data_IF_748885779660
#
_entry.id   IF_748885779660
#
_cell.length_a   1.000
_cell.length_b   1.000
_cell.length_c   1.000
_cell.angle_alpha   90.00
_cell.angle_beta   90.00
_cell.angle_gamma   90.00
#
_symmetry.space_group_name_H-M   'P 1'
#
loop_
_entity.id
_entity.type
_entity.pdbx_description
1 polymer ?
#
# COMPACT_ATOMS: atom_id res chain seq x y z
N UNK A 1 44.40 4.34 47.99
CA UNK A 1 44.27 3.04 46.64
C UNK A 1 42.94 3.68 46.89
N UNK A 2 41.83 3.86 46.36
CA UNK A 2 40.57 4.14 46.06
C UNK A 2 39.89 2.75 44.96
N UNK A 3 39.52 1.72 45.34
CA UNK A 3 39.20 0.58 44.51
C UNK A 3 37.81 1.57 43.95
N UNK A 4 38.34 1.73 42.27
CA UNK A 4 36.88 2.12 41.52
C UNK A 4 35.78 0.87 41.79
N UNK A 5 34.55 1.42 42.36
CA UNK A 5 33.32 -0.25 41.81
C UNK A 5 33.24 0.11 40.70
N UNK A 6 33.16 -0.99 39.86
CA UNK A 6 32.84 -1.24 38.60
C UNK A 6 31.33 -0.80 38.47
N UNK A 7 31.19 -0.33 37.57
CA UNK A 7 29.84 0.43 37.11
C UNK A 7 28.55 -0.49 37.11
N UNK A 8 27.70 -1.23 37.79
CA UNK A 8 26.30 -2.13 37.40
C UNK A 8 25.96 -1.61 36.37
N UNK A 9 26.10 -3.06 35.49
CA UNK A 9 25.75 -3.13 33.97
C UNK A 9 23.98 -2.73 34.53
N UNK A 10 23.55 -2.36 33.71
CA UNK A 10 21.99 -2.44 33.89
C UNK A 10 21.60 -3.37 33.04
N UNK A 11 20.98 -4.83 33.45
CA UNK A 11 20.20 -5.83 32.83
C UNK A 11 19.30 -5.31 32.01
N UNK A 12 19.28 -5.10 30.89
CA UNK A 12 18.04 -4.44 29.76
C UNK A 12 17.36 -6.05 29.67
N UNK A 13 18.03 -6.96 29.30
CA UNK A 13 16.93 -8.29 29.02
C UNK A 13 15.86 -8.60 30.39
N UNK A 14 16.21 -8.33 31.74
CA UNK A 14 15.15 -8.46 32.60
C UNK A 14 14.40 -7.58 32.71
N UNK A 15 13.58 -6.82 32.12
CA UNK A 15 12.60 -5.69 32.10
C UNK A 15 11.23 -6.14 31.70
N UNK A 16 10.40 -5.70 32.91
CA UNK A 16 9.41 -6.68 32.81
C UNK A 16 8.26 -6.31 31.58
N UNK A 17 7.61 -7.34 30.83
CA UNK A 17 6.99 -7.38 29.75
C UNK A 17 6.05 -6.45 29.19
N UNK A 18 5.52 -5.66 30.09
CA UNK A 18 4.72 -4.26 30.44
C UNK A 18 5.23 -3.05 30.25
N UNK A 19 6.80 -2.96 30.47
CA UNK A 19 7.48 -1.68 30.45
C UNK A 19 7.88 -2.11 28.43
N UNK A 20 8.32 -3.49 28.20
CA UNK A 20 8.82 -3.73 27.03
C UNK A 20 7.74 -3.88 25.88
N UNK A 21 6.68 -4.12 26.36
CA UNK A 21 5.45 -3.68 24.81
C UNK A 21 5.47 -2.77 24.88
N UNK A 22 5.15 -1.42 26.10
CA UNK A 22 5.35 -0.13 26.17
C UNK A 22 6.53 0.82 24.91
N UNK A 23 7.69 0.24 25.32
CA UNK A 23 8.98 0.17 24.17
C UNK A 23 8.57 0.33 22.79
N UNK A 24 7.92 -1.37 22.48
CA UNK A 24 7.95 -1.40 21.06
C UNK A 24 6.74 -0.84 20.67
N UNK A 25 5.54 -1.00 21.43
CA UNK A 25 4.69 0.01 20.58
C UNK A 25 5.42 1.47 20.28
N UNK A 26 6.21 1.96 20.51
CA UNK A 26 6.89 3.22 20.19
C UNK A 26 8.21 3.06 19.28
N UNK A 27 8.35 2.02 19.14
CA UNK A 27 9.36 1.46 17.78
C UNK A 27 8.88 1.51 16.93
N UNK A 28 7.80 0.67 16.72
CA UNK A 28 7.24 0.24 15.68
C UNK A 28 7.83 -1.17 14.98
N UNK A 29 7.24 -1.39 14.10
CA UNK A 29 7.17 -2.68 13.83
C UNK A 29 8.52 -3.19 12.89
N UNK A 30 8.80 -2.17 12.10
CA UNK A 30 10.16 -2.56 11.44
C UNK A 30 11.14 -2.69 12.23
N UNK A 31 11.18 -1.44 13.14
CA UNK A 31 12.53 -1.40 14.39
C UNK A 31 12.47 -2.79 15.31
N UNK A 32 11.87 -3.16 15.69
CA UNK A 32 11.22 -4.47 16.32
C UNK A 32 11.82 -5.31 15.84
N UNK A 33 11.20 -5.65 14.16
CA UNK A 33 11.70 -7.28 13.56
C UNK A 33 13.04 -6.83 13.14
N UNK A 34 13.80 -5.81 12.92
CA UNK A 34 14.99 -5.93 12.22
C UNK A 34 16.03 -6.09 13.41
N UNK A 35 15.90 -4.89 14.79
CA UNK A 35 16.74 -4.99 15.53
C UNK A 35 16.05 -5.20 17.35
N UNK A 36 14.50 -5.35 17.99
CA UNK A 36 14.40 -5.68 19.13
C UNK A 36 14.04 -7.00 19.28
N UNK A 37 13.47 -7.92 18.38
CA UNK A 37 13.10 -9.44 18.11
C UNK A 37 14.43 -10.27 18.38
N UNK A 38 15.58 -9.76 17.25
CA UNK A 38 16.64 -10.49 17.31
C UNK A 38 17.64 -10.20 18.64
N UNK A 39 17.40 -9.12 18.93
CA UNK A 39 18.14 -8.93 20.20
C UNK A 39 18.73 -9.84 21.06
N UNK A 40 17.35 -10.09 22.09
CA UNK A 40 17.51 -11.10 23.13
C UNK A 40 16.35 -12.12 22.80
N UNK A 41 16.44 -13.23 23.46
CA UNK A 41 15.08 -14.29 23.65
C UNK A 41 14.03 -13.83 24.18
N UNK A 42 14.23 -12.97 25.62
CA UNK A 42 13.30 -12.30 25.94
C UNK A 42 12.46 -11.16 25.27
N UNK A 43 13.58 -10.35 24.59
CA UNK A 43 12.51 -9.61 23.91
C UNK A 43 12.08 -10.19 22.60
N UNK A 44 12.76 -11.09 21.90
CA UNK A 44 11.61 -12.14 20.99
C UNK A 44 10.01 -12.61 21.49
N UNK A 45 9.94 -12.90 22.73
CA UNK A 45 9.11 -13.87 23.22
C UNK A 45 7.82 -12.72 23.46
N UNK A 46 8.52 -11.60 23.67
CA UNK A 46 7.61 -10.65 23.74
C UNK A 46 7.31 -10.20 22.55
N UNK A 47 8.15 -9.76 21.35
CA UNK A 47 7.64 -9.34 20.11
C UNK A 47 6.91 -10.43 19.29
N UNK A 48 6.78 -11.66 19.51
CA UNK A 48 5.80 -13.08 19.15
C UNK A 48 4.41 -12.61 19.51
N UNK A 49 4.74 -13.12 21.00
CA UNK A 49 3.26 -12.90 21.46
C UNK A 49 2.32 -11.87 21.27
N UNK A 50 2.86 -11.16 21.06
CA UNK A 50 1.61 -10.27 21.01
C UNK A 50 1.12 -9.39 19.87
N UNK A 51 0.36 -10.40 18.83
CA UNK A 51 -0.02 -9.59 17.87
C UNK A 51 -0.63 -8.16 17.48
N UNK A 52 -1.28 -7.20 18.54
CA UNK A 52 -1.35 -6.31 18.58
C UNK A 52 0.12 -5.31 18.12
N UNK A 53 1.32 -5.82 18.16
CA UNK A 53 2.35 -4.68 18.02
C UNK A 53 2.60 -4.90 16.11
N UNK A 54 1.71 -5.62 15.62
CA UNK A 54 1.92 -6.40 14.31
C UNK A 54 1.11 -5.64 13.20
N UNK A 55 -0.12 -4.96 14.11
CA UNK A 55 -1.24 -4.96 12.93
C UNK A 55 -0.91 -3.62 12.38
N UNK A 56 0.32 -3.08 11.99
CA UNK A 56 0.26 -1.62 11.10
C UNK A 56 1.86 -2.15 10.72
N UNK A 57 1.88 -3.15 10.15
CA UNK A 57 3.79 -2.82 8.89
C UNK A 57 3.93 -1.98 8.32
N UNK A 58 4.59 -1.31 8.66
CA UNK A 58 5.41 -0.38 7.49
C UNK A 58 6.79 -0.89 7.37
N UNK A 59 6.93 -1.96 6.14
CA UNK A 59 8.24 -2.36 5.74
C UNK A 59 9.33 -1.36 5.06
N UNK A 60 8.60 -0.36 4.67
CA UNK A 60 9.07 0.61 3.02
C UNK A 60 9.26 -0.43 1.95
N UNK A 61 11.01 -0.08 1.77
CA UNK A 61 11.13 -1.34 0.44
C UNK A 61 11.86 -2.59 0.57
N UNK A 62 11.34 -2.97 1.96
CA UNK A 62 11.76 -4.43 2.35
C UNK A 62 10.78 -5.26 1.27
N UNK A 63 11.10 -6.49 0.75
CA UNK A 63 10.72 -7.32 -0.13
C UNK A 63 9.72 -7.61 0.91
N UNK A 64 8.41 -7.91 0.81
CA UNK A 64 7.47 -8.75 1.24
C UNK A 64 7.72 -10.22 1.97
N UNK A 65 8.54 -11.09 0.96
CA UNK A 65 8.75 -12.38 0.90
C UNK A 65 9.79 -12.17 2.44
N UNK A 66 10.41 -11.16 2.46
CA UNK A 66 11.51 -11.04 3.86
C UNK A 66 10.65 -10.65 5.44
N UNK A 67 9.09 -10.30 5.46
CA UNK A 67 8.83 -9.40 6.35
C UNK A 67 7.65 -10.29 6.24
N UNK A 68 7.14 -11.71 5.63
CA UNK A 68 6.44 -12.81 5.82
C UNK A 68 5.96 -13.29 7.50
N UNK A 69 7.15 -13.28 8.07
CA UNK A 69 7.26 -13.42 9.36
C UNK A 69 6.66 -12.48 10.52
N UNK A 70 6.54 -11.58 10.20
CA UNK A 70 5.70 -10.25 10.92
C UNK A 70 4.41 -10.34 10.79
N UNK A 71 3.93 -10.64 9.21
CA UNK A 71 2.52 -11.09 9.09
C UNK A 71 2.02 -12.09 9.38
N UNK A 72 2.67 -13.47 9.43
CA UNK A 72 1.98 -14.34 10.57
C UNK A 72 2.09 -14.08 12.44
N UNK A 73 3.24 -13.10 12.95
CA UNK A 73 2.85 -13.24 14.32
C UNK A 73 1.41 -12.04 14.30
N UNK A 74 0.99 -11.05 13.46
CA UNK A 74 -0.18 -10.61 13.51
C UNK A 74 -1.18 -10.99 13.16
N UNK A 75 -1.34 -12.63 13.20
CA UNK A 75 -2.40 -13.66 13.50
C UNK A 75 -3.41 -12.77 13.19
N UNK A 76 -3.43 -13.04 11.33
CA UNK A 76 -4.92 -12.73 11.08
C UNK A 76 -5.15 -10.85 11.60
N UNK A 77 -4.77 -10.55 12.50
CA UNK A 77 -5.40 -8.90 13.00
C UNK A 77 -4.57 -7.55 11.91
N UNK A 78 -3.35 -7.98 10.95
CA UNK A 78 -2.72 -6.96 10.44
C UNK A 78 -3.69 -6.39 9.21
N UNK A 79 -4.46 -5.09 9.61
CA UNK A 79 -4.69 -4.08 8.65
C UNK A 79 -4.09 -3.32 8.22
N UNK A 80 -3.13 -2.88 8.29
CA UNK A 80 -2.29 -1.97 6.99
C UNK A 80 -0.85 -2.80 6.90
N UNK A 81 -0.23 -2.45 5.44
CA UNK A 81 0.81 -3.11 5.31
C UNK A 81 1.59 -2.39 4.23
N UNK A 82 2.43 -1.85 4.50
CA UNK A 82 3.43 -1.11 3.20
C UNK A 82 4.68 -1.84 3.56
N UNK A 83 5.14 -2.70 1.83
CA UNK A 83 6.34 -3.13 1.33
C UNK A 83 6.46 -3.44 0.05
N UNK A 84 7.59 -3.62 -0.37
CA UNK A 84 8.25 -4.31 -1.71
C UNK A 84 7.04 -5.47 -2.05
N UNK A 85 6.70 -5.83 -2.92
CA UNK A 85 6.49 -7.20 -3.73
C UNK A 85 7.33 -7.90 -4.60
N UNK A 86 7.89 -8.85 -4.28
CA UNK A 86 9.10 -9.33 -5.27
C UNK A 86 8.38 -10.40 -5.90
N UNK A 87 7.20 -11.22 -5.65
CA UNK A 87 6.45 -12.47 -5.80
C UNK A 87 5.17 -12.46 -5.81
N UNK A 88 3.98 -13.29 -6.69
CA UNK A 88 2.97 -13.67 -6.63
C UNK A 88 2.28 -14.37 -4.93
N UNK A 89 3.48 -15.53 -4.88
CA UNK A 89 3.80 -16.25 -4.02
C UNK A 89 3.53 -15.46 -2.60
N UNK A 90 4.45 -14.48 -2.45
CA UNK A 90 4.50 -13.82 -1.05
C UNK A 90 3.12 -13.12 -1.38
N UNK A 91 2.80 -12.64 -1.91
CA UNK A 91 0.94 -11.62 -2.43
C UNK A 91 -0.04 -12.59 -1.67
N UNK A 92 0.00 -13.61 -2.34
CA UNK A 92 -1.08 -14.60 -2.09
C UNK A 92 -0.51 -15.23 -0.29
N UNK A 93 0.60 -15.47 0.09
CA UNK A 93 0.51 -15.65 1.34
C UNK A 93 0.40 -14.40 2.31
N UNK A 94 0.11 -13.16 1.84
CA UNK A 94 0.43 -12.19 2.49
C UNK A 94 -1.68 -12.03 2.59
N UNK A 95 -2.68 -12.18 2.11
CA UNK A 95 -4.02 -12.44 1.94
C UNK A 95 -4.86 -13.55 2.65
N UNK A 96 -3.54 -14.75 2.49
CA UNK A 96 -3.96 -15.47 3.34
C UNK A 96 -3.73 -16.09 4.96
N UNK A 97 -3.01 -14.85 5.06
CA UNK A 97 -2.26 -14.26 6.65
C UNK A 97 -3.16 -13.23 7.26
N UNK A 98 -3.67 -12.36 6.71
CA UNK A 98 -4.17 -10.86 7.00
C UNK A 98 -5.11 -10.78 6.59
N UNK A 99 -6.41 -11.18 6.80
CA UNK A 99 -7.89 -11.47 6.36
C UNK A 99 -8.43 -9.90 7.00
N UNK A 100 -7.93 -9.26 7.93
CA UNK A 100 -8.32 -7.74 8.01
C UNK A 100 -7.62 -6.87 7.83
N UNK A 101 -7.07 -7.23 6.59
CA UNK A 101 -6.32 -5.71 6.01
C UNK A 101 -7.10 -4.83 5.38
N UNK A 102 -7.19 -3.74 5.78
CA UNK A 102 -7.62 -2.47 5.29
C UNK A 102 -6.90 -1.48 4.40
N UNK A 103 -5.50 -1.18 4.43
CA UNK A 103 -4.79 -0.36 3.76
C UNK A 103 -3.68 -0.95 3.08
N UNK A 104 -3.42 -1.41 1.99
CA UNK A 104 -2.48 -2.22 1.59
C UNK A 104 -1.63 -1.13 0.77
N UNK A 105 -0.04 -1.47 0.65
CA UNK A 105 0.91 -0.49 0.19
C UNK A 105 1.47 -1.39 -0.71
N UNK A 106 2.06 -1.33 -1.89
CA UNK A 106 2.81 -2.42 -2.38
C UNK A 106 3.83 -1.20 -3.42
N UNK A 107 5.24 -1.37 -3.32
CA UNK A 107 6.14 -0.50 -3.85
C UNK A 107 6.90 -1.47 -4.67
N UNK A 108 7.11 -1.28 -5.52
CA UNK A 108 8.05 -2.03 -6.64
C UNK A 108 7.48 -3.48 -7.32
N UNK A 109 6.41 -3.40 -7.15
CA UNK A 109 5.50 -4.74 -7.58
C UNK A 109 5.86 -5.38 -8.38
N UNK A 110 6.51 -6.72 -8.67
CA UNK A 110 6.80 -7.64 -9.67
C UNK A 110 5.75 -8.81 -9.36
N UNK A 111 4.48 -8.65 -9.31
CA UNK A 111 3.42 -9.28 -9.75
C UNK A 111 2.80 -9.49 -10.75
N UNK A 112 2.10 -10.44 -11.25
CA UNK A 112 1.22 -10.53 -12.13
C UNK A 112 0.13 -10.20 -12.12
N UNK A 113 -0.61 -9.59 -13.28
CA UNK A 113 -1.63 -9.05 -13.39
C UNK A 113 -2.66 -9.93 -12.38
N UNK A 114 -2.84 -10.97 -12.68
CA UNK A 114 -3.62 -12.06 -12.40
C UNK A 114 -3.56 -12.70 -10.68
N UNK A 115 -2.61 -12.74 -10.31
CA UNK A 115 -2.39 -12.81 -8.81
C UNK A 115 -2.69 -11.36 -8.23
N UNK A 116 -2.81 -10.51 -8.76
CA UNK A 116 -2.87 -8.98 -8.06
C UNK A 116 -4.49 -8.30 -7.72
N UNK A 117 -5.29 -9.41 -9.11
CA UNK A 117 -6.72 -9.07 -9.48
C UNK A 117 -7.11 -10.27 -8.35
N UNK A 118 -6.74 -11.26 -8.32
CA UNK A 118 -7.33 -12.41 -7.09
C UNK A 118 -7.13 -12.18 -5.95
N UNK A 119 -6.02 -11.29 -5.11
CA UNK A 119 -5.44 -11.10 -4.02
C UNK A 119 -6.38 -9.98 -3.69
N UNK A 120 -6.76 -8.38 -4.44
CA UNK A 120 -8.05 -8.13 -4.06
C UNK A 120 -9.53 -8.66 -4.00
N UNK A 121 -9.21 -9.05 -5.02
CA UNK A 121 -10.64 -10.26 -5.03
C UNK A 121 -10.99 -10.88 -3.42
N UNK A 122 -10.17 -10.83 -2.46
CA UNK A 122 -9.92 -12.11 -1.53
C UNK A 122 -9.41 -11.04 -0.37
N UNK A 123 -9.15 -9.54 -0.58
CA UNK A 123 -9.10 -9.08 0.64
C UNK A 123 -10.58 -8.20 0.88
N UNK A 124 -11.43 -8.71 1.24
CA UNK A 124 -13.12 -8.17 1.77
C UNK A 124 -13.14 -6.91 2.49
N UNK A 125 -12.29 -6.65 3.14
CA UNK A 125 -12.15 -5.30 3.88
C UNK A 125 -10.96 -4.56 3.82
N UNK A 126 -10.64 -4.51 2.75
CA UNK A 126 -9.71 -3.47 1.74
C UNK A 126 -10.52 -2.29 1.66
N UNK A 127 -10.01 -1.18 1.99
CA UNK A 127 -10.31 -0.09 1.67
C UNK A 127 -9.25 1.17 1.26
N UNK A 128 -7.92 1.02 1.11
CA UNK A 128 -6.93 1.59 0.69
C UNK A 128 -5.73 0.89 -0.08
N UNK A 129 -5.88 1.07 -1.33
CA UNK A 129 -4.70 0.46 -1.66
C UNK A 129 -4.28 1.58 -3.22
N UNK A 130 -2.80 1.11 -2.60
CA UNK A 130 -1.73 1.83 -3.64
C UNK A 130 -0.50 0.98 -4.31
N UNK A 131 -0.39 0.71 -5.36
CA UNK A 131 0.02 -0.28 -6.13
C UNK A 131 1.45 0.20 -6.94
N UNK A 132 2.67 0.35 -7.12
CA UNK A 132 3.49 0.81 -7.51
C UNK A 132 4.10 -0.55 -8.66
N UNK A 133 3.57 -0.76 -9.81
CA UNK A 133 4.11 -2.02 -10.43
C UNK A 133 5.29 -1.98 -11.49
N UNK A 134 6.04 -2.82 -11.38
CA UNK A 134 7.21 -2.99 -12.06
C UNK A 134 6.68 -4.73 -12.92
N UNK A 135 5.92 -4.65 -13.36
CA UNK A 135 5.64 -5.74 -14.03
C UNK A 135 6.80 -6.49 -15.30
N UNK A 136 6.70 -7.86 -15.37
CA UNK A 136 7.52 -8.39 -16.30
C UNK A 136 6.89 -8.73 -17.83
N UNK A 137 5.45 -8.42 -17.67
CA UNK A 137 5.42 -8.48 -18.85
C UNK A 137 3.97 -7.48 -19.50
N UNK A 138 2.91 -7.85 -20.43
CA UNK A 138 2.35 -6.86 -21.05
C UNK A 138 0.93 -6.46 -20.24
N UNK A 139 0.99 -5.36 -19.89
CA UNK A 139 -0.33 -4.89 -19.21
C UNK A 139 -1.07 -4.01 -19.91
N UNK A 140 -2.61 -4.34 -19.89
CA UNK A 140 -3.69 -3.30 -20.23
C UNK A 140 -3.73 -2.55 -19.35
N UNK A 141 -3.66 -0.73 -19.20
CA UNK A 141 -3.36 -0.42 -17.76
C UNK A 141 -5.31 -0.05 -17.76
N UNK A 142 -6.02 0.20 -18.49
CA UNK A 142 -7.32 0.59 -18.08
C UNK A 142 -8.30 -0.67 -18.01
N UNK A 143 -7.64 -2.23 -18.37
CA UNK A 143 -8.15 -3.32 -17.91
C UNK A 143 -8.12 -3.32 -16.75
N UNK A 144 -6.78 -3.29 -16.14
CA UNK A 144 -5.82 -3.53 -14.45
C UNK A 144 -6.97 -2.18 -13.70
N UNK A 145 -6.94 -1.02 -13.98
CA UNK A 145 -8.00 -0.05 -13.08
C UNK A 145 -9.12 -0.59 -13.31
N UNK A 146 -10.36 -0.89 -13.92
CA UNK A 146 -11.28 -1.56 -14.30
C UNK A 146 -11.63 -2.86 -12.91
N UNK A 147 -10.90 -3.94 -13.41
CA UNK A 147 -10.80 -5.11 -12.56
C UNK A 147 -10.54 -4.66 -10.71
N UNK A 148 -9.90 -3.77 -10.58
CA UNK A 148 -9.59 -3.20 -9.13
C UNK A 148 -10.74 -2.87 -8.99
N UNK A 149 -11.54 -1.73 -9.35
CA UNK A 149 -12.84 -0.98 -9.32
C UNK A 149 -14.17 -2.27 -9.11
N UNK A 150 -14.25 -3.17 -10.00
CA UNK A 150 -15.21 -4.49 -9.84
C UNK A 150 -14.79 -4.84 -8.42
N UNK A 151 -13.57 -5.01 -8.57
CA UNK A 151 -12.84 -6.08 -7.27
C UNK A 151 -13.38 -5.55 -6.21
N UNK A 152 -13.21 -4.12 -5.64
CA UNK A 152 -13.57 -3.53 -4.50
C UNK A 152 -13.93 -1.89 -4.86
N UNK A 153 -15.48 -1.89 -5.13
CA UNK A 153 -16.16 -0.76 -5.95
C UNK A 153 -16.39 -0.04 -4.05
N UNK A 154 -15.78 -0.33 -3.21
CA UNK A 154 -15.69 0.21 -1.74
C UNK A 154 -14.70 0.86 -1.34
N UNK A 155 -13.37 1.00 -1.96
CA UNK A 155 -11.90 1.58 -1.77
C UNK A 155 -12.67 3.00 -1.87
N UNK A 156 -12.01 3.64 -0.74
CA UNK A 156 -11.56 4.94 -0.51
C UNK A 156 -10.28 5.42 -1.05
N UNK A 157 -9.38 5.11 -0.98
CA UNK A 157 -8.39 5.47 -1.70
C UNK A 157 -7.90 4.42 -2.88
N UNK A 158 -7.21 4.60 -4.40
CA UNK A 158 -7.15 4.36 -4.99
C UNK A 158 -5.74 4.45 -5.41
N UNK A 159 -4.56 4.15 -5.91
CA UNK A 159 -3.43 4.95 -6.35
C UNK A 159 -2.67 3.68 -7.03
N UNK A 160 -2.34 4.28 -8.34
CA UNK A 160 -1.56 2.93 -9.56
C UNK A 160 -1.24 3.51 -10.40
N UNK A 161 0.58 3.12 -10.07
CA UNK A 161 1.29 3.73 -10.70
C UNK A 161 2.20 2.20 -11.66
N UNK A 162 2.08 2.31 -12.87
CA UNK A 162 3.26 1.08 -13.79
C UNK A 162 4.06 1.84 -14.34
N UNK A 163 5.29 1.12 -14.45
CA UNK A 163 6.26 1.20 -15.15
C UNK A 163 5.68 1.56 -17.07
N UNK A 164 6.30 2.32 -17.68
CA UNK A 164 5.77 2.55 -19.31
C UNK A 164 6.30 1.23 -20.29
N UNK A 165 7.42 0.83 -19.96
CA UNK A 165 7.92 -0.60 -20.78
C UNK A 165 7.02 -1.59 -20.78
N UNK A 166 5.98 -1.57 -19.67
CA UNK A 166 5.20 -3.12 -19.42
C UNK A 166 3.66 -2.61 -20.21
N UNK A 167 3.46 -1.59 -20.55
CA UNK A 167 1.71 -1.25 -21.24
C UNK A 167 2.23 -1.28 -22.56
N UNK A 168 0.79 -1.99 -22.76
CA UNK A 168 0.47 -2.35 -23.98
C UNK A 168 -0.71 -1.46 -24.48
N UNK A 169 -0.96 -1.32 -25.57
CA UNK A 169 -2.16 -0.28 -25.86
C UNK A 169 -3.44 -1.17 -25.63
N UNK A 170 -4.65 -0.26 -25.10
CA UNK A 170 -5.96 -0.74 -24.42
C UNK A 170 -6.69 0.42 -24.96
N UNK A 171 -7.04 -0.27 -26.41
CA UNK A 171 -8.53 0.48 -27.20
C UNK A 171 -9.67 0.40 -26.73
N UNK A 172 -9.84 -0.65 -25.56
CA UNK A 172 -10.86 -0.53 -24.68
C UNK A 172 -11.24 0.79 -24.03
N UNK A 173 -12.80 1.13 -24.08
CA UNK A 173 -13.20 2.27 -23.18
C UNK A 173 -13.10 2.34 -21.95
N UNK A 174 -12.49 2.89 -20.93
CA UNK A 174 -12.16 2.37 -19.49
C UNK A 174 -13.57 2.99 -18.87
N UNK A 175 -14.88 1.81 -18.03
CA UNK A 175 -15.68 2.36 -17.65
C UNK A 175 -16.13 1.61 -16.04
N UNK A 176 -15.38 2.65 -15.27
CA UNK A 176 -15.55 1.86 -14.00
C UNK A 176 -17.00 1.58 -13.29
N UNK A 177 -17.47 1.00 -11.73
CA UNK A 177 -18.40 1.07 -11.35
C UNK A 177 -18.79 2.14 -10.67
N UNK A 178 -20.12 2.70 -10.08
CA UNK A 178 -20.03 3.65 -9.01
C UNK A 178 -19.03 3.34 -8.03
N UNK A 179 -18.09 4.29 -7.47
CA UNK A 179 -17.15 4.29 -6.44
C UNK A 179 -17.64 5.09 -5.41
N UNK A 180 -18.73 4.76 -4.98
CA UNK A 180 -19.70 5.73 -3.72
C UNK A 180 -18.47 5.94 -2.54
N UNK A 181 -17.23 5.20 -2.12
CA UNK A 181 -16.27 6.06 -0.75
C UNK A 181 -15.31 6.42 -1.78
N UNK A 182 -15.37 6.46 -2.68
CA UNK A 182 -13.38 6.62 -2.96
C UNK A 182 -13.47 8.42 -2.95
N UNK A 183 -12.58 8.63 -2.06
CA UNK A 183 -12.32 10.05 -1.91
C UNK A 183 -10.96 10.58 -2.71
N UNK A 184 -10.05 9.72 -2.59
CA UNK A 184 -8.58 9.88 -3.50
C UNK A 184 -8.29 8.44 -4.39
N UNK A 185 -8.01 9.80 -5.55
CA UNK A 185 -7.83 8.17 -7.18
C UNK A 185 -6.06 9.49 -7.18
N UNK A 186 -5.48 8.40 -7.74
CA UNK A 186 -3.87 8.84 -8.52
C UNK A 186 -3.81 7.72 -8.99
N UNK A 187 -3.72 8.42 -10.62
CA UNK A 187 -3.32 7.33 -11.83
C UNK A 187 -2.54 7.83 -12.34
N UNK A 188 -0.97 6.59 -13.06
CA UNK A 188 -0.74 7.20 -13.64
C UNK A 188 -0.74 7.33 -15.23
N UNK A 189 -0.63 8.51 -16.26
CA UNK A 189 -1.33 8.66 -17.06
C UNK A 189 -0.88 9.14 -18.58
N UNK A 190 0.44 7.59 -19.23
CA UNK A 190 0.68 7.76 -20.21
C UNK A 190 -0.05 7.87 -21.66
N UNK A 191 -1.15 8.48 -21.65
CA UNK A 191 -1.73 8.65 -22.74
C UNK A 191 -2.42 7.69 -22.83
N UNK A 192 -2.45 6.69 -21.45
CA UNK A 192 -4.22 6.14 -21.65
C UNK A 192 -5.57 6.43 -22.06
N UNK A 193 -5.49 7.67 -21.27
CA UNK A 193 -6.79 7.76 -20.53
C UNK A 193 -7.77 8.78 -20.98
N UNK A 194 -8.55 9.14 -21.66
CA UNK A 194 -9.14 9.55 -22.58
C UNK A 194 -9.71 11.29 -22.09
N UNK A 195 -10.26 12.27 -22.60
CA UNK A 195 -10.63 13.82 -21.49
C UNK A 195 -12.10 12.61 -21.01
N UNK A 196 -13.04 12.19 -21.69
CA UNK A 196 -14.13 11.89 -21.94
C UNK A 196 -13.97 10.49 -20.99
N UNK A 197 -13.41 9.72 -21.17
CA UNK A 197 -13.58 8.84 -19.77
C UNK A 197 -12.50 9.48 -18.13
N UNK A 198 -11.87 10.39 -18.50
CA UNK A 198 -11.39 10.83 -17.18
C UNK A 198 -13.25 11.62 -16.76
N UNK A 199 -13.19 12.30 -17.22
CA UNK A 199 -14.94 12.81 -17.18
C UNK A 199 -15.86 11.60 -16.36
N UNK A 200 -16.53 10.36 -17.43
CA UNK A 200 -16.96 9.23 -16.77
C UNK A 200 -16.53 9.07 -15.54
N UNK A 201 -15.40 9.07 -15.21
CA UNK A 201 -14.64 8.15 -13.97
C UNK A 201 -15.19 9.17 -12.73
N UNK A 202 -14.90 10.96 -12.79
CA UNK A 202 -15.27 11.57 -12.17
C UNK A 202 -17.25 12.02 -11.88
N UNK A 203 -17.50 11.27 -12.68
CA UNK A 203 -19.03 11.16 -12.33
C UNK A 203 -19.38 9.89 -12.05
N UNK A 204 -18.52 8.91 -11.84
CA UNK A 204 -19.31 7.65 -10.91
C UNK A 204 -18.59 7.79 -9.57
N UNK A 205 -17.51 8.93 -9.34
CA UNK A 205 -16.85 8.90 -7.60
C UNK A 205 -17.76 10.06 -7.46
N UNK A 206 -19.03 10.07 -6.59
CA UNK A 206 -19.55 11.11 -5.87
C UNK A 206 -18.80 11.96 -4.79
N UNK A 207 -17.91 11.01 -3.93
CA UNK A 207 -17.28 11.71 -2.79
C UNK A 207 -15.41 12.12 -3.55
N UNK A 208 -15.69 11.96 -4.43
CA UNK A 208 -13.99 12.39 -4.93
C UNK A 208 -13.50 13.74 -4.38
N UNK A 209 -12.87 13.79 -3.56
CA UNK A 209 -11.70 14.74 -2.80
C UNK A 209 -10.44 15.22 -3.52
N UNK A 210 -9.97 14.18 -3.59
CA UNK A 210 -8.39 14.36 -4.92
C UNK A 210 -8.46 13.34 -5.96
N UNK A 211 -7.98 14.51 -6.81
CA UNK A 211 -7.66 13.39 -8.16
C UNK A 211 -6.26 13.87 -8.18
N UNK A 212 -5.34 12.98 -8.32
CA UNK A 212 -3.85 13.14 -9.20
C UNK A 212 -3.90 12.20 -10.36
N UNK A 213 -2.98 12.89 -11.22
CA UNK A 213 -2.84 12.62 -12.64
C UNK A 213 -1.22 12.58 -12.16
N UNK A 214 -0.60 11.30 -12.80
CA UNK A 214 0.77 12.06 -13.41
C UNK A 214 1.10 12.03 -14.62
N UNK A 215 1.30 12.97 -14.97
CA UNK A 215 1.95 13.18 -16.90
C UNK A 215 0.77 13.89 -17.21
N UNK A 216 0.60 15.11 -17.57
CA UNK A 216 -0.25 16.01 -18.22
C UNK A 216 -0.08 16.43 -19.05
N UNK A 217 0.71 16.17 -19.98
CA UNK A 217 1.17 16.90 -20.47
C UNK A 217 0.61 17.26 -22.38
N UNK A 218 -0.62 16.72 -22.33
CA UNK A 218 -1.57 16.58 -23.17
C UNK A 218 -2.73 16.96 -23.03
N UNK A 219 -3.65 17.71 -21.75
CA UNK A 219 -4.52 17.80 -21.37
C UNK A 219 -5.29 18.89 -21.28
N UNK A 220 -6.34 19.29 -22.11
CA UNK A 220 -7.00 20.58 -21.94
C UNK A 220 -7.64 20.78 -20.33
N UNK A 221 -6.84 21.57 -19.39
CA UNK A 221 -7.16 21.16 -18.00
C UNK A 221 -8.68 22.23 -17.57
N UNK A 222 -8.65 22.80 -18.60
CA UNK A 222 -10.25 23.44 -17.72
C UNK A 222 -11.61 22.71 -18.21
N UNK A 223 -11.81 21.59 -18.71
CA UNK A 223 -13.03 20.82 -18.62
C UNK A 223 -13.21 20.25 -17.83
N UNK A 224 -11.87 19.75 -16.99
CA UNK A 224 -11.70 18.69 -15.64
C UNK A 224 -12.39 19.92 -14.67
N UNK A 225 -11.77 21.07 -14.91
CA UNK A 225 -11.40 22.05 -13.58
C UNK A 225 -13.37 22.46 -13.54
N UNK A 226 -13.78 22.68 -14.83
CA UNK A 226 -14.81 23.08 -15.21
C UNK A 226 -16.14 21.99 -14.27
N UNK A 227 -15.88 20.80 -14.33
CA UNK A 227 -16.41 19.72 -13.85
C UNK A 227 -15.88 19.52 -12.04
N UNK A 228 -15.07 19.77 -12.23
CA UNK A 228 -14.72 20.26 -10.61
C UNK A 228 -15.42 21.18 -10.03
N UNK A 229 -15.69 21.95 -10.62
CA UNK A 229 -15.99 23.55 -9.79
C UNK A 229 -17.66 23.23 -9.19
N UNK A 230 -17.23 22.93 -7.75
CA UNK A 230 -18.50 22.66 -6.96
C UNK A 230 -18.41 21.48 -6.26
N UNK A 231 -17.05 20.70 -6.61
CA UNK A 231 -16.40 19.74 -5.78
C UNK A 231 -15.34 19.98 -4.43
N UNK A 232 -15.12 19.71 -3.91
CA UNK A 232 -13.61 20.14 -3.59
C UNK A 232 -12.73 19.42 -4.08
N UNK A 233 -12.36 19.20 -4.96
CA UNK A 233 -11.85 18.20 -5.44
C UNK A 233 -10.34 18.72 -5.98
N UNK A 234 -9.21 18.30 -5.67
CA UNK A 234 -7.78 18.80 -5.70
C UNK A 234 -7.16 18.41 -6.73
N UNK A 235 -6.66 18.95 -7.87
CA UNK A 235 -6.27 18.42 -8.77
C UNK A 235 -4.68 18.72 -9.18
N UNK A 236 -3.61 17.96 -8.52
CA UNK A 236 -2.11 17.94 -8.38
C UNK A 236 -1.85 17.72 -9.54
N UNK A 237 -0.23 18.35 -10.23
CA UNK A 237 0.54 17.83 -11.50
C UNK A 237 1.62 17.24 -10.31
N UNK A 238 2.47 16.01 -11.00
CA UNK A 238 3.83 15.67 -10.75
C UNK A 238 4.55 16.38 -11.88
N UNK A 239 5.28 17.64 -11.34
CA UNK A 239 6.43 17.18 -11.85
C UNK A 239 7.25 16.90 -12.63
N UNK A 240 7.16 16.25 -14.14
CA UNK A 240 8.42 15.74 -14.61
C UNK A 240 9.79 15.57 -13.47
N UNK A 241 10.14 14.54 -13.08
CA UNK A 241 11.86 14.47 -12.58
C UNK A 241 12.72 15.53 -13.32
N UNK A 242 13.15 16.62 -12.82
CA UNK A 242 14.30 16.90 -13.36
C UNK A 242 15.76 15.57 -13.42
N UNK A 243 15.86 15.05 -14.44
CA UNK A 243 16.84 14.76 -14.53
C UNK A 243 18.36 15.33 -13.96
#
# INVERSE_FOLDING_TARGET
>A
MHLRSAPVKRDWTALPEGILFTVFLKLGPREIFCGADPACTAWRHVAVGEPTLWRRLDMGTMALSRCLAAVRRAAGQCESLAASCDSDASLLFLVRGAPSLKSLRLFDANVSFVALNESIRKLSQLEELEVELSCSGPLKYKELILRICEARPQLKRLSVTVSSETLIDDEEELVIPIMCNLRSLELTDYDNISMDEWVAIIDKCPLLESLRIRDLSRYNHWLLRSRCEGKNLWISRSCPHRE
#
